data_IF_444928309581
#
_entry.id   IF_444928309581
#
_cell.length_a   1.000
_cell.length_b   1.000
_cell.length_c   1.000
_cell.angle_alpha   90.00
_cell.angle_beta   90.00
_cell.angle_gamma   90.00
#
_symmetry.space_group_name_H-M   'P 1'
#
loop_
_entity.id
_entity.type
_entity.pdbx_description
1 polymer ?
#
# COMPACT_ATOMS: atom_id res chain seq x y z
N UNK A 1 6.10 -11.87 2.76
CA UNK A 1 5.86 -11.48 1.40
C UNK A 1 7.13 -10.36 0.69
N UNK A 2 8.06 -10.13 1.79
CA UNK A 2 9.25 -9.66 0.78
C UNK A 2 10.45 -10.50 -0.04
N UNK A 3 10.12 -11.93 0.63
CA UNK A 3 11.15 -12.87 0.16
C UNK A 3 10.39 -13.05 -1.33
N UNK A 4 9.34 -14.19 -1.83
CA UNK A 4 8.74 -13.97 -3.60
C UNK A 4 8.69 -13.25 -3.90
N UNK A 5 8.65 -12.04 -3.76
CA UNK A 5 9.35 -10.72 -5.16
C UNK A 5 10.29 -10.52 -5.60
N UNK A 6 11.73 -10.62 -4.65
CA UNK A 6 13.08 -10.67 -4.91
C UNK A 6 13.40 -11.93 -5.60
N UNK A 7 12.56 -13.08 -5.30
CA UNK A 7 13.44 -14.48 -6.54
C UNK A 7 12.70 -14.16 -8.31
N UNK A 8 11.72 -13.84 -8.64
CA UNK A 8 11.09 -14.11 -9.48
C UNK A 8 11.91 -13.20 -10.70
N UNK A 9 11.80 -11.71 -10.31
CA UNK A 9 12.38 -10.87 -11.25
C UNK A 9 13.97 -10.98 -11.39
N UNK A 10 14.54 -11.66 -10.13
CA UNK A 10 15.96 -11.66 -9.90
C UNK A 10 16.34 -12.79 -10.64
N UNK A 11 15.99 -14.29 -10.75
CA UNK A 11 16.02 -14.83 -11.64
C UNK A 11 15.48 -15.19 -13.11
N UNK A 12 15.19 -13.78 -13.57
CA UNK A 12 14.69 -13.14 -14.74
C UNK A 12 15.74 -12.67 -15.04
N UNK A 13 16.94 -12.44 -14.42
CA UNK A 13 18.23 -11.26 -14.61
C UNK A 13 17.85 -9.98 -14.36
N UNK A 14 16.88 -9.32 -13.91
CA UNK A 14 16.93 -7.93 -13.84
C UNK A 14 17.50 -7.48 -12.60
N UNK A 15 18.10 -6.01 -13.12
CA UNK A 15 18.82 -5.40 -11.22
C UNK A 15 17.62 -4.95 -10.82
N UNK A 16 17.38 -5.39 -9.35
CA UNK A 16 17.24 -4.62 -8.13
C UNK A 16 17.60 -3.51 -8.25
N UNK A 17 17.03 -2.46 -7.74
CA UNK A 17 17.72 -1.15 -7.07
C UNK A 17 17.70 -1.79 -5.79
N UNK A 18 18.43 -0.47 -4.92
CA UNK A 18 18.10 0.07 -3.70
C UNK A 18 17.25 0.73 -3.74
N UNK A 19 16.08 0.86 -2.27
CA UNK A 19 14.92 1.30 -1.81
C UNK A 19 15.50 2.97 -2.25
N UNK A 20 14.74 3.55 -2.96
CA UNK A 20 14.90 5.05 -3.24
C UNK A 20 14.52 6.10 -2.05
N UNK A 21 14.43 7.47 -2.85
CA UNK A 21 13.83 7.97 -1.20
C UNK A 21 12.41 8.24 -1.14
N UNK A 22 11.91 8.37 -1.87
CA UNK A 22 10.30 8.36 -1.69
C UNK A 22 9.68 7.03 -0.62
N UNK A 23 10.28 5.88 -0.71
CA UNK A 23 9.63 4.60 -0.04
C UNK A 23 11.00 5.09 1.42
N UNK A 24 11.76 5.33 1.40
CA UNK A 24 12.54 5.75 2.94
C UNK A 24 11.78 6.59 3.83
N UNK A 25 11.42 7.68 2.46
CA UNK A 25 11.18 8.89 4.14
C UNK A 25 9.68 8.21 4.42
N UNK A 26 8.43 7.47 2.69
CA UNK A 26 7.31 7.03 3.73
C UNK A 26 7.36 5.84 4.79
N UNK A 27 8.47 5.09 4.71
CA UNK A 27 8.79 4.17 6.29
C UNK A 27 9.35 5.02 6.95
N UNK A 28 10.17 5.87 7.20
CA UNK A 28 10.64 7.13 8.48
C UNK A 28 9.29 7.76 9.23
N UNK A 29 8.19 7.88 8.22
CA UNK A 29 6.75 8.51 8.82
C UNK A 29 5.85 7.62 9.30
N UNK A 30 5.98 6.46 8.60
CA UNK A 30 5.23 5.44 9.47
C UNK A 30 5.29 4.97 10.55
N UNK A 31 6.86 4.74 10.87
CA UNK A 31 7.42 4.39 12.21
C UNK A 31 7.25 5.52 13.30
N UNK A 32 7.63 6.76 12.41
CA UNK A 32 7.07 7.42 13.16
C UNK A 32 5.93 7.92 13.83
N UNK A 33 4.46 7.60 13.14
CA UNK A 33 3.44 7.26 13.39
C UNK A 33 2.88 6.34 14.09
N UNK A 34 3.30 5.22 14.26
CA UNK A 34 2.83 3.82 15.10
C UNK A 34 3.49 4.48 16.43
N UNK A 35 4.62 5.35 16.72
CA UNK A 35 5.13 5.93 18.12
C UNK A 35 3.92 6.43 18.56
N UNK A 36 3.40 7.76 18.09
CA UNK A 36 2.58 8.82 18.58
C UNK A 36 0.63 8.57 18.50
N UNK A 37 0.51 7.86 17.43
CA UNK A 37 -1.16 7.92 17.08
C UNK A 37 -1.62 6.47 16.30
N UNK A 38 -2.29 5.72 16.91
CA UNK A 38 -2.60 4.89 16.24
C UNK A 38 -3.54 5.22 15.00
N UNK A 39 -4.30 6.50 15.13
CA UNK A 39 -5.74 6.63 14.60
C UNK A 39 -5.12 7.39 13.15
N UNK A 40 -3.72 7.97 13.28
CA UNK A 40 -2.98 8.19 12.04
C UNK A 40 -2.49 7.06 11.71
N UNK A 41 -1.97 6.37 12.21
CA UNK A 41 -1.10 5.16 11.38
C UNK A 41 -1.91 4.17 10.68
N UNK A 42 -3.49 4.04 11.36
CA UNK A 42 -4.63 3.38 10.44
C UNK A 42 -5.16 4.38 8.99
N UNK A 43 -5.19 5.33 8.77
CA UNK A 43 -5.17 5.86 7.78
C UNK A 43 -4.89 5.60 6.90
N UNK A 44 -3.18 5.46 7.15
CA UNK A 44 -1.96 5.15 6.20
C UNK A 44 -2.46 3.75 6.14
N UNK A 45 -2.59 3.11 6.89
CA UNK A 45 -2.77 1.37 6.59
C UNK A 45 -3.96 1.30 5.78
N UNK A 46 -5.50 1.67 5.96
CA UNK A 46 -6.39 1.62 5.13
C UNK A 46 -5.91 2.10 3.60
N UNK A 47 -5.44 3.05 3.43
CA UNK A 47 -5.12 3.44 2.25
C UNK A 47 -4.31 2.83 1.59
N UNK A 48 -3.30 2.30 1.82
CA UNK A 48 -2.10 1.52 1.33
C UNK A 48 -2.94 -0.12 0.85
N UNK A 49 -3.64 -0.31 1.50
CA UNK A 49 -3.67 -1.77 1.17
C UNK A 49 -5.00 -1.88 0.21
N UNK A 50 -5.98 -0.77 0.43
CA UNK A 50 -7.53 -0.42 0.09
C UNK A 50 -7.18 0.14 -1.70
N UNK A 51 -6.32 1.31 -1.81
CA UNK A 51 -5.68 1.69 -2.98
C UNK A 51 -5.01 0.29 -3.95
N UNK A 52 -4.45 -0.34 -3.29
CA UNK A 52 -3.42 -1.45 -4.17
C UNK A 52 -4.83 -2.39 -4.36
N UNK A 53 -5.64 -3.08 -3.97
CA UNK A 53 -6.41 -3.76 -4.46
C UNK A 53 -7.57 -3.07 -5.38
N UNK A 54 -7.74 -1.68 -5.40
CA UNK A 54 -8.37 -0.81 -6.35
C UNK A 54 -8.00 -0.65 -7.49
N UNK A 55 -6.97 0.68 -7.42
CA UNK A 55 -6.04 1.49 -8.59
C UNK A 55 -4.73 0.70 -8.78
N UNK A 56 -4.35 0.20 -7.90
CA UNK A 56 -3.01 -0.79 -7.92
C UNK A 56 -3.10 -1.81 -8.86
N UNK A 57 -4.25 -2.39 -9.06
CA UNK A 57 -4.37 -3.73 -10.13
C UNK A 57 -4.85 -3.06 -11.16
N UNK A 58 -5.24 -2.08 -11.47
CA UNK A 58 -5.27 -1.16 -12.87
C UNK A 58 -3.64 -0.82 -13.57
N UNK A 59 -3.01 -0.48 -12.62
CA UNK A 59 -1.69 0.30 -12.82
C UNK A 59 -0.70 -0.97 -13.35
N UNK A 60 -1.04 -2.25 -12.52
CA UNK A 60 -0.58 -3.75 -12.26
C UNK A 60 -0.51 -4.08 -13.75
N UNK A 61 -1.80 -4.18 -14.28
CA UNK A 61 -1.90 -4.86 -15.36
C UNK A 61 -1.55 -3.79 -16.50
N UNK A 62 -1.56 -3.14 -16.47
CA UNK A 62 -1.26 -1.70 -17.75
C UNK A 62 0.55 -1.93 -18.22
N UNK A 63 1.01 -1.36 -16.49
CA UNK A 63 2.69 -2.00 -16.45
C UNK A 63 3.08 -3.13 -17.40
N UNK A 64 2.21 -5.03 -16.54
CA UNK A 64 2.46 -5.75 -17.27
C UNK A 64 2.58 -5.72 -18.82
N UNK A 65 0.97 -5.40 -19.30
CA UNK A 65 0.96 -5.60 -20.54
C UNK A 65 1.90 -4.79 -21.36
N UNK A 66 2.34 -3.80 -21.29
CA UNK A 66 3.64 -2.38 -21.77
C UNK A 66 4.43 -3.19 -21.54
N UNK A 67 5.22 -3.87 -20.66
CA UNK A 67 6.84 -4.11 -19.88
C UNK A 67 6.79 -5.82 -19.78
N UNK A 68 6.02 -6.40 -19.38
CA UNK A 68 6.44 -7.80 -19.14
C UNK A 68 5.37 -9.11 -19.77
N UNK A 69 4.89 -8.85 -21.07
CA UNK A 69 4.12 -9.75 -21.95
C UNK A 69 3.02 -9.98 -21.14
N UNK A 70 2.24 -9.33 -20.20
CA UNK A 70 1.06 -9.52 -19.84
C UNK A 70 1.22 -10.43 -18.77
N UNK A 71 2.73 -10.48 -18.19
CA UNK A 71 2.50 -11.68 -17.05
C UNK A 71 1.92 -11.10 -15.83
N UNK A 72 1.10 -12.12 -14.78
CA UNK A 72 0.55 -11.26 -13.61
C UNK A 72 1.59 -11.38 -12.85
N UNK A 73 1.99 -10.52 -11.81
CA UNK A 73 3.49 -10.65 -10.93
C UNK A 73 2.26 -11.05 -9.59
N UNK A 74 3.15 -11.75 -8.73
CA UNK A 74 2.47 -12.41 -7.13
C UNK A 74 2.24 -11.13 -6.13
N UNK A 75 2.35 -10.08 -6.29
CA UNK A 75 2.18 -8.59 -6.16
C UNK A 75 0.73 -8.46 -5.96
N UNK A 76 -0.10 -8.81 -7.32
CA UNK A 76 -1.31 -8.31 -7.92
C UNK A 76 -1.96 -9.42 -7.34
N UNK A 77 -1.38 -10.74 -7.07
CA UNK A 77 -2.16 -12.25 -6.85
C UNK A 77 -2.94 -12.17 -4.97
N UNK A 78 -3.97 -12.78 -4.68
CA UNK A 78 -4.42 -13.39 -3.35
C UNK A 78 -4.95 -14.40 -2.82
N UNK A 79 -4.33 -14.99 -2.09
CA UNK A 79 -5.20 -15.91 -1.74
C UNK A 79 -6.76 -15.48 -0.93
N UNK A 80 -7.55 -16.39 -1.59
CA UNK A 80 -9.28 -16.07 -0.73
C UNK A 80 -9.88 -15.61 -1.81
N UNK A 81 -11.21 -15.04 -1.18
CA UNK A 81 -12.27 -14.05 -1.95
C UNK A 81 -11.62 -12.63 -1.70
N UNK A 82 -11.00 -11.95 -2.67
CA UNK A 82 -10.80 -10.21 -2.37
C UNK A 82 -11.79 -9.78 -2.00
N UNK A 83 -12.96 -9.42 -2.36
CA UNK A 83 -13.97 -9.14 -1.30
C UNK A 83 -14.28 -9.34 0.29
N UNK A 84 -14.41 -10.54 0.25
CA UNK A 84 -14.41 -11.26 1.87
C UNK A 84 -13.64 -10.39 2.55
N UNK A 85 -11.81 -10.75 2.30
CA UNK A 85 -10.73 -10.04 2.73
C UNK A 85 -11.11 -8.72 3.06
N UNK A 86 -11.34 -7.59 2.62
CA UNK A 86 -11.71 -6.52 2.30
C UNK A 86 -12.97 -6.17 3.03
N UNK A 87 -13.60 -6.67 2.91
CA UNK A 87 -14.46 -6.53 4.52
C UNK A 87 -14.77 -6.95 5.60
N UNK A 88 -13.99 -8.06 5.89
CA UNK A 88 -13.04 -8.64 7.22
C UNK A 88 -12.28 -7.19 7.52
N UNK A 89 -11.02 -6.81 7.20
CA UNK A 89 -10.32 -5.74 7.49
C UNK A 89 -11.24 -4.61 7.79
N UNK A 90 -12.17 -4.35 6.89
CA UNK A 90 -13.11 -3.11 6.96
C UNK A 90 -14.01 -2.97 8.44
N UNK A 91 -14.34 -4.52 8.85
CA UNK A 91 -14.89 -4.92 10.00
C UNK A 91 -14.17 -4.79 11.05
N UNK A 92 -12.93 -4.65 11.23
CA UNK A 92 -11.90 -4.36 12.10
C UNK A 92 -10.83 -3.58 12.56
N UNK A 93 -11.63 -2.29 11.53
CA UNK A 93 -11.11 -1.50 11.75
C UNK A 93 -12.34 -0.41 12.04
N UNK A 94 -13.60 -0.82 11.64
CA UNK A 94 -14.37 -0.11 12.71
C UNK A 94 -14.73 -0.63 13.84
N UNK A 95 -14.31 -2.09 14.81
CA UNK A 95 -14.06 -2.32 15.77
C UNK A 95 -13.20 -1.12 16.62
N UNK A 96 -11.87 -0.90 16.00
CA UNK A 96 -10.89 -0.68 16.35
C UNK A 96 -11.05 0.99 16.54
N UNK A 97 -12.29 1.41 15.46
CA UNK A 97 -12.24 3.16 15.35
C UNK A 97 -13.68 3.09 16.44
N UNK A 98 -14.24 2.31 17.10
CA UNK A 98 -15.44 2.61 17.89
C UNK A 98 -15.57 3.19 18.54
N UNK A 99 -14.49 3.32 19.71
CA UNK A 99 -14.38 4.32 21.09
C UNK A 99 -13.45 5.45 20.45
N UNK A 100 -13.65 5.87 19.49
CA UNK A 100 -12.41 7.11 19.21
C UNK A 100 -13.61 8.11 19.22
N UNK A 101 -12.64 9.43 19.67
CA UNK A 101 -13.16 10.97 19.96
C UNK A 101 -13.41 11.08 18.77
N UNK A 102 -14.45 12.32 18.46
CA UNK A 102 -14.54 12.80 16.75
C UNK A 102 -13.62 13.50 16.18
N UNK A 103 -12.66 13.74 17.39
CA UNK A 103 -11.44 14.63 17.10
C UNK A 103 -10.43 13.74 16.56
N UNK A 104 -10.11 12.07 16.96
CA UNK A 104 -9.25 11.12 16.68
C UNK A 104 -10.16 10.66 15.14
N UNK A 105 -10.92 10.32 14.72
CA UNK A 105 -11.52 10.30 13.52
C UNK A 105 -11.67 11.67 12.58
N UNK A 106 -12.32 12.74 12.62
CA UNK A 106 -11.48 13.51 11.98
C UNK A 106 -9.77 14.04 11.84
N UNK A 107 -8.56 13.52 12.72
CA UNK A 107 -7.40 13.51 12.57
C UNK A 107 -6.74 12.71 11.69
N UNK A 108 -7.33 11.25 11.77
CA UNK A 108 -7.56 9.99 10.89
C UNK A 108 -7.69 10.45 9.61
N UNK A 109 -9.05 10.96 8.99
CA UNK A 109 -9.75 11.38 8.00
C UNK A 109 -8.85 12.15 7.18
N UNK A 110 -8.36 13.45 7.80
CA UNK A 110 -7.30 14.62 7.23
C UNK A 110 -6.07 13.73 6.98
N UNK A 111 -5.62 12.75 7.61
CA UNK A 111 -4.10 11.98 7.33
C UNK A 111 -4.10 12.12 5.77
N UNK A 112 -5.60 11.20 5.19
CA UNK A 112 -5.21 11.09 4.44
C UNK A 112 -4.70 11.30 3.03
N UNK A 113 -4.64 12.78 3.24
CA UNK A 113 -3.98 13.46 2.27
C UNK A 113 -2.57 13.89 1.97
N UNK A 114 -2.05 13.41 3.20
CA UNK A 114 -0.63 12.77 3.49
C UNK A 114 -0.46 10.96 3.08
N UNK A 115 -1.28 10.17 3.15
CA UNK A 115 -0.98 8.89 2.60
C UNK A 115 -1.18 8.61 1.04
N UNK A 116 -2.22 9.54 0.30
CA UNK A 116 -2.13 9.82 -1.19
C UNK A 116 -0.81 10.57 -1.59
N UNK A 117 -0.14 11.56 -0.95
CA UNK A 117 1.01 12.45 -0.99
C UNK A 117 2.29 11.24 -1.01
N UNK A 118 2.23 10.93 0.05
CA UNK A 118 3.78 9.34 -0.08
C UNK A 118 3.48 8.60 -0.98
N UNK A 119 2.28 7.56 -1.01
CA UNK A 119 1.69 6.86 -2.14
C UNK A 119 1.81 7.27 -3.43
N UNK A 120 1.58 8.27 -3.96
CA UNK A 120 1.79 9.35 -5.29
C UNK A 120 3.29 9.22 -5.50
N UNK A 121 4.18 10.06 -4.37
CA UNK A 121 5.26 9.84 -4.87
C UNK A 121 6.17 8.30 -5.28
N UNK A 122 5.65 7.42 -4.49
CA UNK A 122 6.14 6.16 -4.71
C UNK A 122 5.47 5.25 -6.51
N UNK A 123 4.57 5.73 -6.69
CA UNK A 123 4.19 5.33 -7.93
C UNK A 123 4.27 6.15 -9.16
N UNK A 124 5.32 7.28 -8.75
CA UNK A 124 5.70 8.41 -9.54
C UNK A 124 6.91 8.02 -10.28
N UNK A 125 7.67 6.49 -9.57
CA UNK A 125 8.81 5.79 -9.71
C UNK A 125 8.41 5.05 -10.95
N UNK A 126 7.08 4.71 -11.18
CA UNK A 126 6.57 3.58 -12.25
C UNK A 126 7.03 4.62 -13.51
N UNK A 127 6.99 5.68 -13.64
CA UNK A 127 7.19 6.71 -15.13
C UNK A 127 8.52 7.17 -15.23
N UNK A 128 9.42 7.33 -14.46
CA UNK A 128 10.64 8.38 -13.79
C UNK A 128 11.69 7.35 -14.84
#
# INVERSE_FOLDING_TARGET
MEFGLKSELWEEGNVIPTPGSPGLTYVKYLEELVEISAPLFLSHFYNIYFSHIAAGQVIGKKVSEELLEGKELEFYKWEGDVPELLKDVHDKLNMLSEHWSRDDKNRCLKETTKAFRYMGQIVRLIVS
#
